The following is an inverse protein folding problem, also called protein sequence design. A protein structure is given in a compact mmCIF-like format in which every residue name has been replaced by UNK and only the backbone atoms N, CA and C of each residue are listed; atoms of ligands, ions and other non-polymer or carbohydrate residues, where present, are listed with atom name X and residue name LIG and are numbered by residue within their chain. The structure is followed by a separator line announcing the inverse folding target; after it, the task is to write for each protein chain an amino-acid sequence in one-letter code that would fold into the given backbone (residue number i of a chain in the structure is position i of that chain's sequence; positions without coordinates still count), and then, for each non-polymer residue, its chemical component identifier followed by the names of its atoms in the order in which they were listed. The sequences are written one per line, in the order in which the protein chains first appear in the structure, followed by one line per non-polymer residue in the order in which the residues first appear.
data_IF_853324351973
#
_entry.id   IF_853324351973
#
_cell.length_a   1.000
_cell.length_b   1.000
_cell.length_c   1.000
_cell.angle_alpha   90.00
_cell.angle_beta   90.00
_cell.angle_gamma   90.00
#
_symmetry.space_group_name_H-M   'P 1'
#
loop_
_entity.id
_entity.type
_entity.pdbx_description
1 polymer ?
#
# COMPACT_ATOMS: atom_id res chain seq x y z
N UNK A 1 -45.13 -11.59 -25.40
CA UNK A 1 -45.71 -10.14 -24.86
C UNK A 1 -45.47 -10.94 -23.08
N UNK A 2 -44.43 -10.20 -22.66
CA UNK A 2 -43.98 -8.92 -22.31
C UNK A 2 -42.79 -8.92 -22.61
N UNK A 3 -41.72 -7.98 -23.35
CA UNK A 3 -40.20 -7.58 -23.14
C UNK A 3 -40.34 -6.56 -22.06
N UNK A 4 -39.48 -6.77 -21.36
CA UNK A 4 -39.21 -5.72 -20.15
C UNK A 4 -37.64 -5.86 -20.31
N UNK A 5 -37.35 -4.92 -21.40
CA UNK A 5 -36.41 -3.99 -21.47
C UNK A 5 -36.44 -2.62 -20.82
N UNK A 6 -36.17 -2.58 -19.44
CA UNK A 6 -35.84 -1.54 -18.74
C UNK A 6 -34.75 -0.66 -18.76
N UNK A 7 -34.00 0.49 -19.43
CA UNK A 7 -32.91 0.79 -19.75
C UNK A 7 -32.55 1.48 -18.43
N UNK A 8 -31.46 1.16 -17.66
CA UNK A 8 -30.59 0.91 -16.51
C UNK A 8 -30.53 2.40 -16.69
N UNK A 9 -30.90 3.41 -15.51
CA UNK A 9 -30.26 4.53 -15.47
C UNK A 9 -29.16 4.77 -15.38
N UNK A 10 -28.83 5.69 -16.88
CA UNK A 10 -27.43 6.32 -17.11
C UNK A 10 -26.81 7.38 -15.94
N UNK A 11 -26.64 7.42 -14.82
CA UNK A 11 -25.92 8.33 -13.70
C UNK A 11 -25.06 9.11 -15.00
N UNK A 12 -25.48 10.34 -14.80
CA UNK A 12 -24.26 11.32 -15.50
C UNK A 12 -23.12 11.73 -14.48
N UNK A 13 -22.60 10.45 -13.98
CA UNK A 13 -21.06 10.60 -13.19
C UNK A 13 -19.92 10.79 -14.27
N UNK A 14 -19.76 12.19 -14.57
CA UNK A 14 -18.49 12.81 -15.54
C UNK A 14 -17.33 12.38 -14.41
N UNK A 15 -16.40 11.19 -14.56
CA UNK A 15 -15.62 10.73 -14.35
C UNK A 15 -14.75 11.79 -14.60
N UNK A 16 -13.59 12.59 -13.13
CA UNK A 16 -12.18 13.34 -13.77
C UNK A 16 -11.46 12.39 -14.53
N UNK A 17 -10.90 13.57 -15.41
CA UNK A 17 -10.03 13.02 -16.35
C UNK A 17 -8.97 12.46 -15.28
N UNK A 18 -8.73 10.84 -16.09
CA UNK A 18 -7.94 10.07 -15.77
C UNK A 18 -6.59 10.37 -14.99
N UNK A 19 -5.58 11.41 -15.88
CA UNK A 19 -4.47 12.02 -15.13
C UNK A 19 -4.83 13.02 -13.98
N UNK A 20 -5.63 13.06 -13.55
CA UNK A 20 -5.88 14.20 -12.44
C UNK A 20 -5.80 12.90 -11.47
N UNK A 21 -6.67 12.15 -11.58
CA UNK A 21 -6.83 10.73 -10.60
C UNK A 21 -6.14 10.31 -10.28
N UNK A 22 -4.96 10.25 -11.02
CA UNK A 22 -3.54 9.60 -11.37
C UNK A 22 -3.06 10.91 -10.32
N UNK A 23 -2.48 11.96 -10.40
CA UNK A 23 -2.06 12.79 -9.54
C UNK A 23 -2.22 12.80 -8.50
N UNK A 24 -4.04 12.74 -7.92
CA UNK A 24 -4.53 13.00 -6.82
C UNK A 24 -4.17 11.70 -5.67
N UNK A 25 -4.49 10.30 -6.26
CA UNK A 25 -3.47 9.13 -5.87
C UNK A 25 -2.27 9.23 -5.55
N UNK A 26 -1.36 9.71 -6.83
CA UNK A 26 0.00 9.84 -6.20
C UNK A 26 0.34 10.87 -4.71
N UNK A 27 -0.48 12.27 -5.18
CA UNK A 27 -0.27 12.75 -3.62
C UNK A 27 -0.67 12.48 -2.37
N UNK A 28 -1.75 11.50 -2.54
CA UNK A 28 -2.61 10.66 -1.14
C UNK A 28 -1.94 9.73 -0.72
N UNK A 29 -0.71 9.30 -1.57
CA UNK A 29 -0.08 7.58 -1.36
C UNK A 29 1.61 9.16 -0.66
N UNK A 30 1.85 9.79 -1.50
CA UNK A 30 2.79 10.60 -0.38
C UNK A 30 2.55 10.87 0.56
N UNK A 31 1.38 11.84 1.25
CA UNK A 31 1.10 11.90 2.14
C UNK A 31 0.67 10.79 3.12
N UNK A 32 0.27 9.89 2.90
CA UNK A 32 0.17 8.55 3.65
C UNK A 32 1.50 8.27 4.37
N UNK A 33 2.20 8.28 3.02
CA UNK A 33 3.77 7.34 3.52
C UNK A 33 4.12 8.28 4.66
N UNK A 34 3.53 9.67 4.30
CA UNK A 34 4.65 10.92 5.14
C UNK A 34 4.43 10.44 6.91
N UNK A 35 2.58 10.40 6.34
CA UNK A 35 2.33 10.64 7.48
C UNK A 35 2.35 9.35 8.66
N UNK A 36 2.38 7.98 7.97
CA UNK A 36 3.29 6.60 8.50
C UNK A 36 4.29 7.09 9.36
N UNK A 37 5.34 7.71 8.23
CA UNK A 37 6.89 7.93 8.90
C UNK A 37 6.82 9.00 10.50
N UNK A 38 5.76 10.02 10.34
CA UNK A 38 5.38 10.68 11.31
C UNK A 38 4.53 10.21 12.94
N UNK A 39 4.01 9.04 12.17
CA UNK A 39 3.24 8.05 13.13
C UNK A 39 4.03 7.35 14.21
N UNK A 40 5.16 6.61 13.18
CA UNK A 40 6.14 5.60 13.80
C UNK A 40 6.86 6.60 14.55
N UNK A 41 7.19 7.87 14.44
CA UNK A 41 7.88 8.35 15.37
C UNK A 41 7.42 8.67 16.50
N UNK A 42 6.17 9.01 17.28
CA UNK A 42 5.33 8.95 18.13
C UNK A 42 4.64 8.33 19.09
N UNK A 43 4.38 7.17 18.57
CA UNK A 43 3.46 5.87 19.17
C UNK A 43 4.30 4.82 19.64
N UNK A 44 5.34 5.09 20.93
CA UNK A 44 6.08 4.59 21.63
C UNK A 44 5.77 2.76 21.75
N UNK A 45 4.72 3.02 22.51
CA UNK A 45 4.31 1.65 23.79
C UNK A 45 2.65 0.98 23.49
N UNK A 46 1.93 1.58 22.97
CA UNK A 46 0.43 0.75 22.90
C UNK A 46 -0.46 0.54 21.81
N UNK A 47 -0.53 1.44 20.77
CA UNK A 47 -0.66 1.05 19.28
C UNK A 47 -0.39 0.57 18.23
N UNK A 48 0.94 0.45 18.12
CA UNK A 48 2.08 0.09 17.54
C UNK A 48 1.51 -1.46 16.47
N UNK A 49 1.46 -2.70 17.60
CA UNK A 49 1.01 -3.63 16.86
C UNK A 49 0.14 -3.91 15.96
N UNK A 50 -1.45 -2.85 16.49
CA UNK A 50 -2.24 -3.07 15.36
C UNK A 50 -1.87 -2.11 14.32
N UNK A 51 -1.39 -1.09 14.31
CA UNK A 51 -1.01 -0.41 13.38
C UNK A 51 0.13 -1.25 12.42
N UNK A 52 0.62 -1.69 12.79
CA UNK A 52 1.81 -3.09 11.65
C UNK A 52 0.58 -3.85 11.22
N UNK A 53 -0.11 -4.70 11.79
CA UNK A 53 -1.00 -5.74 11.46
C UNK A 53 -1.97 -5.15 10.27
N UNK A 54 -2.41 -3.93 10.58
CA UNK A 54 -3.06 -3.24 9.45
C UNK A 54 -2.28 -3.32 8.14
N UNK A 55 -1.21 -2.40 8.07
CA UNK A 55 -0.57 -2.18 7.36
C UNK A 55 0.00 -2.93 6.42
N UNK A 56 0.89 -4.54 7.29
CA UNK A 56 0.89 -5.54 6.37
C UNK A 56 -0.32 -6.29 6.10
N UNK A 57 -1.74 -6.37 6.68
CA UNK A 57 -2.93 -6.32 5.42
C UNK A 57 -2.88 -5.74 4.28
N UNK A 58 -2.63 -4.30 4.80
CA UNK A 58 -3.35 -3.74 3.52
C UNK A 58 -2.14 -4.06 2.26
N UNK A 59 -1.08 -3.71 2.46
CA UNK A 59 0.37 -3.75 1.54
C UNK A 59 -0.18 -5.41 1.08
N UNK A 60 -0.24 -6.67 1.78
CA UNK A 60 -0.88 -7.93 1.10
C UNK A 60 -1.78 -7.44 0.59
N UNK A 61 -2.73 -7.00 0.60
CA UNK A 61 -3.84 -7.44 -0.36
C UNK A 61 -3.52 -6.62 -1.19
N UNK A 62 -3.19 -5.23 -1.40
CA UNK A 62 -2.45 -5.12 -2.61
C UNK A 62 -1.52 -5.88 -3.48
N UNK A 63 -0.56 -6.17 -2.98
CA UNK A 63 0.28 -7.50 -3.26
C UNK A 63 -0.59 -8.23 -4.31
N UNK A 64 -1.77 -8.99 -3.68
CA UNK A 64 -2.34 -9.98 -4.15
C UNK A 64 -3.33 -9.12 -5.76
N UNK A 65 -3.91 -8.09 -5.11
CA UNK A 65 -4.36 -7.31 -5.98
C UNK A 65 -3.48 -7.17 -7.66
N UNK A 66 -2.62 -6.69 -7.56
CA UNK A 66 -1.35 -6.33 -8.56
C UNK A 66 -1.48 -7.92 -9.25
N UNK A 67 -0.95 -8.95 -8.61
CA UNK A 67 -0.70 -10.05 -8.93
C UNK A 67 -1.87 -10.90 -9.92
N UNK A 68 -3.08 -10.86 -9.09
CA UNK A 68 -4.53 -10.88 -9.92
C UNK A 68 -4.74 -10.44 -10.96
N UNK A 69 -4.23 -8.83 -10.95
CA UNK A 69 -4.44 -8.00 -12.13
C UNK A 69 -3.41 -8.59 -13.35
N UNK A 70 -2.11 -9.06 -13.29
CA UNK A 70 -1.07 -9.83 -13.62
C UNK A 70 -1.19 -11.05 -14.47
N UNK A 71 -2.26 -11.94 -13.76
CA UNK A 71 -2.69 -13.12 -14.26
C UNK A 71 -3.63 -13.44 -15.28
N UNK A 72 -4.78 -11.89 -15.22
CA UNK A 72 -6.02 -11.76 -16.46
C UNK A 72 -5.30 -10.54 -17.47
N UNK A 73 -4.02 -10.08 -17.38
CA UNK A 73 -3.63 -9.31 -18.45
C UNK A 73 -3.13 -10.04 -19.63
N UNK A 74 -3.81 -9.56 -20.92
CA UNK A 74 -3.68 -10.44 -22.26
C UNK A 74 -2.02 -9.83 -22.64
N UNK A 75 -1.23 -9.27 -22.07
CA UNK A 75 -0.44 -7.96 -22.71
C UNK A 75 0.63 -8.65 -21.33
N UNK A 76 1.83 -8.79 -21.77
CA UNK A 76 2.85 -9.62 -21.86
C UNK A 76 3.68 -8.53 -20.82
N UNK A 77 3.78 -7.01 -21.43
CA UNK A 77 4.15 -6.02 -20.70
C UNK A 77 3.76 -5.55 -19.39
N UNK A 78 2.53 -5.30 -19.58
CA UNK A 78 1.51 -5.20 -18.44
C UNK A 78 1.70 -6.35 -17.13
N UNK A 79 1.43 -7.50 -17.86
CA UNK A 79 1.87 -8.55 -16.95
C UNK A 79 2.74 -8.60 -15.98
N UNK A 80 4.65 -8.75 -16.74
CA UNK A 80 5.44 -8.43 -16.30
C UNK A 80 5.33 -7.16 -15.11
N UNK A 81 5.08 -6.09 -15.07
CA UNK A 81 5.13 -4.89 -14.69
C UNK A 81 4.38 -4.90 -13.68
N UNK A 82 3.24 -5.64 -13.81
CA UNK A 82 2.30 -6.25 -12.37
C UNK A 82 2.70 -6.85 -11.47
N UNK A 83 3.22 -8.08 -11.86
CA UNK A 83 4.23 -9.13 -11.39
C UNK A 83 5.20 -8.42 -10.33
N UNK A 84 6.00 -7.55 -10.93
CA UNK A 84 7.44 -6.90 -10.20
C UNK A 84 6.88 -5.80 -9.35
N UNK A 85 5.69 -5.42 -9.61
CA UNK A 85 5.07 -4.38 -8.51
C UNK A 85 4.70 -5.57 -7.25
N UNK A 86 3.48 -6.35 -7.62
CA UNK A 86 3.48 -7.41 -6.97
C UNK A 86 4.41 -8.22 -5.74
N UNK A 87 5.70 -8.39 -6.35
CA UNK A 87 6.76 -8.61 -5.34
C UNK A 87 7.06 -7.60 -4.77
N UNK A 88 7.37 -6.82 -5.48
CA UNK A 88 7.50 -5.09 -4.31
C UNK A 88 6.66 -4.67 -3.21
N UNK A 89 5.56 -5.05 -3.28
CA UNK A 89 4.46 -4.87 -1.87
C UNK A 89 4.70 -6.11 -0.98
N UNK A 90 4.57 -7.01 -1.51
CA UNK A 90 4.69 -8.42 -0.99
C UNK A 90 6.05 -8.32 -0.12
N UNK A 91 7.07 -7.74 -0.49
CA UNK A 91 8.37 -7.60 0.21
C UNK A 91 8.22 -6.67 1.17
N UNK A 92 7.64 -5.54 1.06
CA UNK A 92 7.72 -4.42 1.80
C UNK A 92 6.63 -4.61 3.25
N UNK A 93 5.40 -5.32 2.58
CA UNK A 93 4.68 -6.40 3.28
C UNK A 93 5.68 -7.17 4.46
N UNK A 94 6.67 -8.01 3.83
CA UNK A 94 7.57 -8.88 4.93
C UNK A 94 8.39 -7.73 5.71
N UNK A 95 8.90 -6.30 5.51
CA UNK A 95 9.01 -5.74 6.51
C UNK A 95 8.71 -5.30 7.38
N UNK A 96 7.41 -4.86 7.29
CA UNK A 96 6.31 -4.25 8.54
C UNK A 96 6.50 -5.74 9.50
N UNK A 97 5.88 -7.53 8.93
CA UNK A 97 6.19 -8.10 9.77
C UNK A 97 7.36 -7.82 10.83
N UNK A 98 8.83 -7.73 10.26
CA UNK A 98 9.72 -8.12 10.40
C UNK A 98 9.99 -7.05 11.77
N UNK A 99 9.54 -5.60 11.27
CA UNK A 99 9.71 -4.85 12.44
C UNK A 99 8.75 -4.79 13.44
N UNK A 100 7.40 -5.42 13.33
CA UNK A 100 6.94 -6.10 14.87
C UNK A 100 7.40 -7.27 15.07
N UNK A 101 8.44 -7.82 14.89
CA UNK A 101 9.68 -8.83 15.33
C UNK A 101 10.29 -8.23 16.54
N UNK A 102 11.10 -7.12 15.77
CA UNK A 102 11.94 -6.65 16.03
C UNK A 102 11.72 -5.73 17.68
N UNK A 103 9.88 -5.30 17.44
CA UNK A 103 9.57 -4.27 18.04
C UNK A 103 9.38 -5.50 19.72
N UNK A 104 8.92 -6.17 19.29
CA UNK A 104 8.88 -7.42 20.44
C UNK A 104 10.12 -8.01 21.19
N UNK A 105 11.26 -8.36 20.42
CA UNK A 105 13.08 -7.97 20.96
C UNK A 105 13.00 -7.00 21.56
N UNK A 106 12.80 -6.05 21.24
CA UNK A 106 12.87 -4.40 22.12
C UNK A 106 12.45 -4.42 23.38
N UNK A 107 11.14 -4.33 22.95
CA UNK A 107 9.92 -4.44 24.90
C UNK A 107 10.67 -5.75 25.76
N UNK A 108 11.17 -7.06 25.22
CA UNK A 108 12.21 -7.58 25.90
C UNK A 108 12.97 -7.08 26.67
N UNK A 109 13.95 -6.02 26.21
CA UNK A 109 15.28 -5.41 26.65
C UNK A 109 14.58 -4.27 27.61
N UNK A 110 13.58 -3.64 27.38
CA UNK A 110 12.99 -2.13 28.38
C UNK A 110 12.30 -3.02 29.11
N UNK A 111 13.41 -3.09 30.09
CA UNK A 111 13.13 -3.66 31.24
C UNK A 111 12.28 -2.46 32.45
N UNK A 112 11.21 -2.15 33.01
CA UNK A 112 10.70 -1.49 33.92
C UNK A 112 11.46 -0.85 34.97
N UNK A 113 12.57 -0.16 34.73
CA UNK A 113 13.29 0.04 36.16
C UNK A 113 12.49 1.04 37.23
N UNK A 114 12.02 0.47 38.42
CA UNK A 114 11.35 1.43 39.13
C UNK A 114 11.29 2.95 38.83
N UNK A 115 10.46 3.19 38.59
CA UNK A 115 9.81 4.32 39.09
C UNK A 115 9.83 5.88 37.85
N UNK A 116 10.87 6.43 37.24
CA UNK A 116 11.33 7.20 36.96
C UNK A 116 12.26 7.78 35.94
N UNK A 117 12.90 6.46 35.26
CA UNK A 117 13.80 6.63 34.22
C UNK A 117 14.01 5.49 33.27
N UNK A 118 13.25 5.54 31.95
CA UNK A 118 13.67 4.23 30.89
C UNK A 118 15.18 4.36 30.77
N UNK A 119 15.54 3.53 31.60
CA UNK A 119 17.17 3.28 31.07
C UNK A 119 17.34 2.50 29.84
N UNK A 120 17.31 2.99 28.62
CA UNK A 120 17.16 2.85 27.03
C UNK A 120 18.63 2.06 26.96
N UNK A 121 18.88 0.55 26.86
CA UNK A 121 20.44 -0.27 27.05
C UNK A 121 20.76 0.75 25.58
N UNK A 122 22.17 0.54 24.89
CA UNK A 122 22.36 1.03 23.93
C UNK A 122 22.32 -0.13 22.74
N UNK A 123 21.51 -1.29 23.02
CA UNK A 123 21.30 -2.31 22.31
C UNK A 123 20.25 -2.19 21.52
N UNK A 124 19.12 -1.73 22.83
CA UNK A 124 17.78 -1.65 22.84
C UNK A 124 17.61 -0.15 21.39
N UNK A 125 18.91 0.97 21.95
CA UNK A 125 18.55 2.03 20.93
C UNK A 125 19.22 1.61 19.13
N UNK A 126 20.34 0.88 19.26
CA UNK A 126 20.55 0.31 17.75
C UNK A 126 19.83 -0.68 17.40
N UNK A 127 18.98 -1.30 17.67
CA UNK A 127 17.74 -2.07 17.38
C UNK A 127 16.67 -0.99 16.90
N UNK A 128 16.21 0.03 17.77
CA UNK A 128 15.07 1.09 16.99
C UNK A 128 15.06 2.00 16.37
N UNK A 129 16.89 1.83 15.76
CA UNK A 129 16.89 2.57 14.53
C UNK A 129 17.13 1.39 13.39
N UNK A 130 17.30 0.16 13.58
CA UNK A 130 17.05 -0.92 12.51
C UNK A 130 15.52 -0.86 12.18
N UNK A 131 14.89 -0.70 13.38
CA UNK A 131 13.20 -0.63 12.83
C UNK A 131 13.10 0.17 12.11
N UNK A 132 13.24 1.59 12.15
CA UNK A 132 13.20 2.56 11.56
C UNK A 132 13.72 2.71 10.42
N UNK A 133 14.71 2.14 10.22
CA UNK A 133 15.45 2.03 8.14
C UNK A 133 14.70 0.85 7.84
N UNK A 134 14.08 -0.29 8.74
CA UNK A 134 13.43 -1.22 7.99
C UNK A 134 12.02 -0.43 7.28
N UNK A 135 11.18 0.36 8.14
CA UNK A 135 9.99 1.20 7.99
C UNK A 135 10.12 2.38 6.51
N UNK A 136 11.11 3.07 5.98
CA UNK A 136 12.17 3.69 5.08
C UNK A 136 12.24 2.50 4.18
N UNK A 137 12.65 1.54 4.33
CA UNK A 137 12.90 0.43 2.96
C UNK A 137 11.59 0.01 3.00
N UNK A 138 10.28 -0.17 3.76
CA UNK A 138 8.73 -0.68 3.56
C UNK A 138 8.46 0.21 2.71
N UNK A 139 8.14 1.26 2.76
CA UNK A 139 8.10 2.67 2.45
C UNK A 139 8.29 2.93 1.24
N UNK A 140 9.85 2.89 0.75
CA UNK A 140 10.51 3.01 -0.13
C UNK A 140 9.69 1.62 -1.18
N UNK A 141 9.79 0.73 -0.99
CA UNK A 141 9.29 -0.63 -1.92
C UNK A 141 7.82 -0.02 -2.26
N UNK A 142 7.10 -0.09 -1.19
CA UNK A 142 5.61 0.32 -1.41
C UNK A 142 5.10 1.19 -2.72
N UNK A 143 6.15 2.92 -2.29
CA UNK A 143 6.14 3.81 -3.20
C UNK A 143 6.61 3.20 -4.47
N UNK A 144 7.66 2.78 -4.95
CA UNK A 144 8.05 1.91 -6.35
C UNK A 144 7.13 0.88 -6.91
N UNK A 145 6.92 0.02 -5.93
CA UNK A 145 5.51 -1.13 -6.55
C UNK A 145 4.55 0.24 -7.10
N UNK A 146 4.01 0.89 -6.62
CA UNK A 146 2.68 1.78 -6.99
C UNK A 146 3.42 2.82 -8.13
N UNK A 147 4.29 3.02 -8.33
CA UNK A 147 5.04 3.98 -8.93
C UNK A 147 4.81 2.42 -10.58
N UNK A 148 5.52 1.56 -10.65
CA UNK A 148 5.69 0.21 -11.58
C UNK A 148 3.83 0.09 -11.90
N UNK A 149 3.15 0.04 -11.04
CA UNK A 149 1.19 -0.11 -11.51
C UNK A 149 0.66 0.97 -11.75
N UNK A 150 1.20 2.05 -11.69
CA UNK A 150 0.28 3.34 -12.22
C UNK A 150 0.15 3.29 -13.47
N UNK A 151 0.98 2.83 -14.63
CA UNK A 151 0.55 3.02 -16.17
C UNK A 151 0.01 2.02 -16.40
N UNK A 152 -0.42 0.60 -16.09
CA UNK A 152 -1.21 -0.53 -16.24
C UNK A 152 -2.59 0.14 -15.39
N UNK A 153 -3.06 0.60 -14.57
CA UNK A 153 -4.23 1.39 -14.16
C UNK A 153 -4.98 2.43 -15.41
N UNK A 154 -3.37 3.57 -15.96
CA UNK A 154 -4.05 4.69 -16.73
C UNK A 154 -4.37 3.60 -18.17
N UNK A 155 -3.97 2.51 -18.66
CA UNK A 155 -3.77 1.68 -19.56
C UNK A 155 -5.26 1.08 -19.65
N UNK A 156 -5.71 0.67 -18.41
CA UNK A 156 -7.50 0.19 -18.11
C UNK A 156 -8.31 1.06 -18.55
N UNK A 157 -8.27 2.21 -18.00
CA UNK A 157 -9.10 3.31 -17.44
C UNK A 157 -9.46 3.58 -19.02
N UNK A 158 -8.23 4.28 -19.72
CA UNK A 158 -8.62 4.28 -21.27
C UNK A 158 -9.39 3.58 -22.07
N UNK A 159 -9.38 1.93 -21.83
CA UNK A 159 -9.69 1.15 -22.35
C UNK A 159 -11.46 1.31 -21.55
N UNK A 160 -11.54 1.46 -20.84
CA UNK A 160 -13.04 1.24 -19.86
C UNK A 160 -13.68 2.59 -20.86
N UNK A 161 -12.98 3.78 -20.93
CA UNK A 161 -13.82 5.24 -21.77
C UNK A 161 -14.03 4.84 -23.14
N UNK A 162 -13.30 4.08 -23.85
CA UNK A 162 -13.49 3.90 -25.27
C UNK A 162 -14.44 2.73 -25.11
N UNK A 163 -14.80 2.03 -24.39
CA UNK A 163 -15.68 0.25 -24.65
C UNK A 163 -17.14 1.32 -24.08
N UNK A 164 -17.01 2.59 -23.02
CA UNK A 164 -18.03 2.94 -22.86
C UNK A 164 -18.85 4.35 -24.38
N UNK A 165 -17.49 4.85 -24.83
CA UNK A 165 -17.93 5.65 -25.69
C UNK A 165 -18.52 4.81 -27.27
N UNK A 166 -17.90 3.84 -27.50
CA UNK A 166 -18.99 3.14 -28.61
C UNK A 166 -20.28 2.45 -28.30
N UNK A 167 -21.28 3.08 -28.76
CA UNK A 167 -22.83 2.20 -29.21
C UNK A 167 -22.35 0.82 -29.13
N UNK A 168 -23.47 -0.03 -28.67
CA UNK A 168 -23.79 -1.29 -29.20
C UNK A 168 -24.11 -1.42 -30.53
N UNK A 169 -23.65 -2.20 -31.55
CA UNK A 169 -23.88 -2.35 -32.86
C UNK A 169 -24.84 -3.44 -33.17
#
# INVERSE_FOLDING_TARGET
MVSSDAPLPKLPMQLPPSKLMLRVVRVLIWLLAFSFLIAEGKEYLKLRQLTHVAVFTLLFFLANYQLNVARFAKDQLIAARSKLASTLMFLASMFSIIETGIDQVIASYCTTADGSSIQLSPTAISLCSLVWLAGVVMVILAVASFEEFLPTLNSDWLQLEKARATPPS
#
